data_IF_668318274860
#
_entry.id   IF_668318274860
#
_cell.length_a   1.000
_cell.length_b   1.000
_cell.length_c   1.000
_cell.angle_alpha   90.00
_cell.angle_beta   90.00
_cell.angle_gamma   90.00
#
_symmetry.space_group_name_H-M   'P 1'
#
loop_
_entity.id
_entity.type
_entity.pdbx_description
1 polymer ?
#
# COMPACT_ATOMS: atom_id res chain seq x y z
N UNK A 1 -6.18 33.45 -17.41
CA UNK A 1 -6.38 34.21 -18.95
C UNK A 1 -7.34 32.96 -19.59
N UNK A 2 -8.16 33.49 -19.95
CA UNK A 2 -9.47 32.38 -20.79
C UNK A 2 -8.20 32.66 -22.03
N UNK A 3 -7.49 31.71 -23.13
CA UNK A 3 -7.03 31.51 -24.39
C UNK A 3 -8.03 31.08 -25.15
N UNK A 4 -7.98 32.04 -26.06
CA UNK A 4 -9.06 31.81 -27.44
C UNK A 4 -8.50 30.69 -28.22
N UNK A 5 -9.78 30.02 -28.44
CA UNK A 5 -9.77 28.40 -29.15
C UNK A 5 -8.66 28.40 -30.55
N UNK A 6 -8.19 29.50 -31.26
CA UNK A 6 -7.49 28.90 -32.25
C UNK A 6 -5.80 29.02 -31.92
N UNK A 7 -5.63 29.62 -30.20
CA UNK A 7 -4.21 29.44 -29.46
C UNK A 7 -4.08 27.83 -29.53
N UNK A 8 -5.58 27.69 -28.64
CA UNK A 8 -4.76 25.79 -28.06
C UNK A 8 -4.67 25.03 -29.16
N UNK A 9 -5.56 24.81 -30.64
CA UNK A 9 -5.12 23.91 -31.48
C UNK A 9 -3.78 23.91 -31.99
N UNK A 10 -2.86 25.02 -31.65
CA UNK A 10 -1.28 25.23 -32.69
C UNK A 10 -0.50 23.90 -31.09
N UNK A 11 -1.13 23.53 -30.13
CA UNK A 11 -0.10 22.90 -29.20
C UNK A 11 -0.55 21.72 -28.82
N UNK A 12 -1.98 21.62 -29.59
CA UNK A 12 -2.66 20.00 -29.03
C UNK A 12 -2.09 18.93 -29.54
N UNK A 13 -1.09 18.34 -28.34
CA UNK A 13 -0.16 17.15 -28.95
C UNK A 13 -1.40 15.91 -29.29
N UNK A 14 -0.71 14.89 -29.65
CA UNK A 14 -1.13 13.76 -29.85
C UNK A 14 -2.28 12.98 -28.64
N UNK A 15 -1.52 13.39 -28.00
CA UNK A 15 -2.32 13.00 -26.22
C UNK A 15 -3.33 13.99 -25.31
N UNK A 16 -3.38 15.29 -26.03
CA UNK A 16 -4.22 16.28 -25.39
C UNK A 16 -5.69 15.77 -25.25
N UNK A 17 -6.47 15.59 -26.18
CA UNK A 17 -7.74 14.47 -25.72
C UNK A 17 -7.60 13.41 -24.45
N UNK A 18 -6.61 12.89 -24.30
CA UNK A 18 -6.25 12.22 -23.19
C UNK A 18 -6.27 12.58 -21.72
N UNK A 19 -5.67 13.67 -22.31
CA UNK A 19 -5.30 14.68 -20.85
C UNK A 19 -6.31 15.44 -20.61
N UNK A 20 -7.42 16.05 -21.71
CA UNK A 20 -8.69 16.19 -21.05
C UNK A 20 -9.65 15.39 -20.53
N UNK A 21 -9.12 14.34 -20.09
CA UNK A 21 -10.36 13.36 -19.43
C UNK A 21 -9.95 12.62 -18.46
N UNK A 22 -8.34 13.03 -17.90
CA UNK A 22 -8.14 13.09 -16.79
C UNK A 22 -8.78 14.12 -15.89
N UNK A 23 -8.82 13.18 -14.57
CA UNK A 23 -9.50 13.68 -13.26
C UNK A 23 -9.34 15.56 -13.03
N UNK A 24 -9.43 16.21 -12.85
CA UNK A 24 -8.88 17.49 -12.42
C UNK A 24 -8.44 17.83 -11.10
N UNK A 25 -7.97 18.80 -10.59
CA UNK A 25 -6.46 17.86 -9.68
C UNK A 25 -7.58 18.24 -8.15
N UNK A 26 -8.28 18.92 -8.13
CA UNK A 26 -9.82 19.47 -6.93
C UNK A 26 -10.06 17.29 -6.96
N UNK A 27 -10.31 16.55 -7.86
CA UNK A 27 -10.70 15.57 -7.71
C UNK A 27 -9.75 14.54 -7.22
N UNK A 28 -8.73 14.28 -6.96
CA UNK A 28 -7.12 13.44 -6.81
C UNK A 28 -7.37 13.30 -5.17
N UNK A 29 -7.49 12.16 -4.78
CA UNK A 29 -8.08 11.54 -3.43
C UNK A 29 -6.93 10.79 -2.50
N UNK A 30 -5.55 10.62 -3.14
CA UNK A 30 -4.48 10.31 -2.25
C UNK A 30 -3.99 10.89 -1.30
N UNK A 31 -3.51 10.03 -0.53
CA UNK A 31 -3.37 10.95 1.29
C UNK A 31 -2.50 11.90 1.22
N UNK A 32 -1.55 12.26 0.00
CA UNK A 32 -0.88 13.75 -0.49
C UNK A 32 -1.77 14.71 -0.42
N UNK A 33 -3.04 14.39 -0.92
CA UNK A 33 -4.31 15.51 -1.07
C UNK A 33 -5.06 15.54 0.31
N UNK A 34 -4.63 14.95 1.03
CA UNK A 34 -5.30 15.40 2.74
C UNK A 34 -5.10 16.30 3.28
N UNK A 35 -5.78 16.84 4.07
CA UNK A 35 -6.00 17.93 4.84
C UNK A 35 -4.97 17.85 6.39
N UNK A 36 -4.39 18.69 6.69
CA UNK A 36 -3.51 18.36 7.93
C UNK A 36 -4.45 17.65 9.05
N UNK A 37 -5.65 18.36 9.17
CA UNK A 37 -6.88 17.75 9.89
C UNK A 37 -6.71 16.11 9.54
N UNK A 38 -7.13 16.27 8.26
CA UNK A 38 -7.44 14.41 8.12
C UNK A 38 -5.67 13.99 8.45
N UNK A 39 -4.64 13.89 7.93
CA UNK A 39 -3.87 13.50 8.21
C UNK A 39 -3.17 13.06 9.23
N UNK A 40 -3.45 14.05 10.16
CA UNK A 40 -3.51 13.74 11.66
C UNK A 40 -4.32 13.29 12.41
N UNK A 41 -5.43 12.37 11.72
CA UNK A 41 -6.02 11.15 12.11
C UNK A 41 -5.29 9.95 11.78
N UNK A 42 -4.53 9.52 11.35
CA UNK A 42 -3.46 8.49 10.97
C UNK A 42 -2.55 8.99 12.04
N UNK A 43 -2.27 9.47 12.53
CA UNK A 43 -0.93 9.58 13.72
C UNK A 43 -0.77 8.38 14.77
N UNK A 44 -0.03 7.43 14.55
CA UNK A 44 0.58 6.35 15.01
C UNK A 44 0.27 5.33 14.16
N UNK A 45 0.10 5.42 12.82
CA UNK A 45 0.07 3.89 11.65
C UNK A 45 1.33 4.49 10.74
N UNK A 46 1.17 3.26 10.17
CA UNK A 46 2.53 2.87 9.23
C UNK A 46 2.29 3.82 7.74
N UNK A 47 0.96 4.04 7.52
CA UNK A 47 0.54 5.37 6.87
C UNK A 47 0.82 6.56 6.92
N UNK A 48 0.48 6.60 8.00
CA UNK A 48 1.30 8.66 8.28
C UNK A 48 2.71 8.83 8.10
N UNK A 49 3.16 7.98 8.49
CA UNK A 49 5.00 7.68 7.89
C UNK A 49 5.43 7.70 6.63
N UNK A 50 4.60 6.59 6.12
CA UNK A 50 4.90 6.37 4.44
C UNK A 50 4.22 7.82 3.81
N UNK A 51 2.99 8.14 4.08
CA UNK A 51 3.04 9.48 3.95
C UNK A 51 3.30 10.42 3.88
N UNK A 52 4.18 10.79 5.18
CA UNK A 52 4.90 12.15 5.01
C UNK A 52 6.34 11.47 4.37
N UNK A 53 6.86 10.13 4.61
CA UNK A 53 8.03 9.93 3.41
C UNK A 53 8.15 10.20 2.08
N UNK A 54 6.87 9.75 1.34
CA UNK A 54 6.50 9.79 -0.29
C UNK A 54 6.69 11.91 -0.06
N UNK A 55 5.98 12.59 0.73
CA UNK A 55 5.53 13.59 0.43
C UNK A 55 6.98 14.72 0.63
N UNK A 56 8.20 14.17 1.11
CA UNK A 56 9.22 14.85 1.19
C UNK A 56 10.31 14.25 0.39
N UNK A 57 10.08 12.94 -0.38
CA UNK A 57 10.57 12.51 -1.48
C UNK A 57 10.35 13.28 -2.85
N UNK A 58 9.13 13.25 -3.23
CA UNK A 58 8.71 14.01 -4.10
C UNK A 58 8.74 15.43 -3.75
N UNK A 59 8.94 16.61 -2.56
CA UNK A 59 9.13 17.74 -2.72
C UNK A 59 10.42 17.71 -3.10
N UNK A 60 11.19 16.93 -2.78
CA UNK A 60 13.05 17.06 -2.90
C UNK A 60 12.93 16.66 -4.51
N UNK A 61 11.98 15.54 -5.29
CA UNK A 61 12.20 15.72 -6.80
C UNK A 61 11.97 16.75 -7.38
N UNK A 62 10.46 17.26 -7.06
CA UNK A 62 10.21 18.32 -7.60
C UNK A 62 11.02 20.24 -7.49
N UNK A 63 11.32 20.19 -6.45
CA UNK A 63 12.68 21.05 -6.36
C UNK A 63 14.22 21.06 -7.56
N UNK A 64 14.43 19.73 -7.84
CA UNK A 64 15.13 19.27 -8.67
C UNK A 64 14.86 19.32 -10.03
N UNK A 65 13.29 19.06 -10.31
CA UNK A 65 13.47 19.38 -11.59
C UNK A 65 12.86 20.67 -12.32
N UNK A 66 12.65 21.40 -10.82
CA UNK A 66 12.14 23.07 -11.29
C UNK A 66 13.47 23.69 -11.62
N UNK A 67 14.51 23.39 -10.58
CA UNK A 67 15.95 23.90 -10.72
C UNK A 67 16.21 23.72 -12.43
N UNK A 68 16.16 22.20 -12.65
CA UNK A 68 16.57 21.89 -14.15
C UNK A 68 16.13 22.79 -15.03
N UNK A 69 14.60 22.79 -15.22
CA UNK A 69 13.61 23.58 -16.07
C UNK A 69 13.81 25.26 -15.83
N UNK A 70 14.62 25.85 -14.64
CA UNK A 70 14.25 26.81 -14.56
C UNK A 70 15.42 27.99 -15.67
N UNK A 71 17.04 26.44 -15.06
CA UNK A 71 18.30 26.87 -15.61
C UNK A 71 17.66 26.81 -17.74
N UNK A 72 17.16 25.88 -17.89
CA UNK A 72 16.65 25.74 -19.26
C UNK A 72 16.03 26.96 -20.15
N UNK A 73 14.78 26.94 -19.59
CA UNK A 73 13.56 27.95 -19.73
C UNK A 73 13.09 28.67 -18.93
N UNK A 74 13.79 29.77 -17.96
CA UNK A 74 13.20 30.65 -16.69
C UNK A 74 11.65 30.77 -16.59
N UNK A 75 10.95 31.01 -17.76
CA UNK A 75 9.42 31.00 -17.92
C UNK A 75 8.93 29.86 -17.59
N UNK A 76 9.35 28.48 -17.86
CA UNK A 76 8.70 27.39 -17.53
C UNK A 76 8.91 27.33 -15.46
N UNK A 77 9.92 27.13 -15.44
CA UNK A 77 10.47 26.92 -14.07
C UNK A 77 9.65 27.42 -12.99
N UNK A 78 9.16 29.21 -13.44
CA UNK A 78 8.11 29.99 -12.66
C UNK A 78 6.98 29.14 -12.63
N UNK A 79 6.03 29.06 -13.76
CA UNK A 79 4.97 28.52 -13.87
C UNK A 79 5.01 27.10 -13.11
N UNK A 80 6.17 25.91 -12.89
CA UNK A 80 6.35 24.98 -12.44
C UNK A 80 6.32 24.91 -10.94
N UNK A 81 4.92 24.63 -10.91
CA UNK A 81 4.24 24.57 -9.65
C UNK A 81 4.16 23.48 -9.01
N UNK A 82 4.57 23.04 -7.67
CA UNK A 82 4.14 21.60 -6.74
C UNK A 82 2.67 21.34 -7.14
N UNK A 83 2.15 21.57 -7.85
CA UNK A 83 0.44 21.11 -7.41
C UNK A 83 0.43 20.90 -8.58
N UNK A 84 0.85 21.31 -10.00
CA UNK A 84 1.44 20.36 -11.35
C UNK A 84 2.07 19.13 -11.13
N UNK A 85 3.13 19.15 -10.26
CA UNK A 85 4.19 18.12 -10.00
C UNK A 85 3.55 17.30 -9.50
N UNK A 86 2.83 17.56 -8.42
CA UNK A 86 1.80 16.71 -7.43
C UNK A 86 1.23 15.70 -8.10
N UNK A 87 -0.18 16.62 -9.24
CA UNK A 87 -0.91 15.87 -10.27
C UNK A 87 -0.52 15.08 -10.99
N UNK A 88 0.65 15.55 -11.47
CA UNK A 88 0.97 14.90 -12.67
C UNK A 88 1.79 13.64 -12.28
N UNK A 89 2.70 13.65 -11.28
CA UNK A 89 3.03 12.36 -10.32
C UNK A 89 1.98 11.32 -9.82
N UNK A 90 0.16 11.91 -9.47
CA UNK A 90 -0.52 11.47 -9.00
C UNK A 90 -1.19 10.64 -10.57
N UNK A 91 -1.08 10.97 -11.18
CA UNK A 91 -1.78 10.58 -12.33
C UNK A 91 -0.73 9.22 -12.88
N UNK A 92 0.49 9.71 -12.86
CA UNK A 92 1.46 8.26 -13.33
C UNK A 92 1.31 7.20 -12.11
N UNK A 93 1.28 7.42 -10.51
CA UNK A 93 1.18 6.76 -9.79
C UNK A 93 -0.44 5.67 -9.66
N UNK A 94 -1.08 6.48 -10.16
CA UNK A 94 -2.40 5.92 -9.86
C UNK A 94 -3.09 4.89 -11.34
N UNK A 95 -2.57 5.25 -12.15
CA UNK A 95 -2.99 4.79 -13.76
C UNK A 95 -2.05 4.28 -14.60
N UNK A 96 -0.62 4.20 -14.08
CA UNK A 96 0.21 3.42 -15.46
C UNK A 96 0.56 2.02 -15.30
N UNK A 97 0.76 1.83 -16.11
CA UNK A 97 0.91 0.11 -16.83
C UNK A 97 2.64 0.10 -16.59
N UNK A 98 2.70 -0.95 -16.49
CA UNK A 98 4.34 -1.79 -16.50
C UNK A 98 4.77 -1.99 -18.38
N UNK A 99 5.63 -1.48 -18.47
CA UNK A 99 6.02 -1.28 -19.78
C UNK A 99 6.06 -2.44 -20.31
N UNK A 100 6.14 -3.53 -20.05
CA UNK A 100 6.63 -5.28 -20.03
C UNK A 100 5.29 -5.64 -20.82
N UNK A 101 3.88 -4.89 -20.70
CA UNK A 101 2.43 -5.17 -21.75
C UNK A 101 2.95 -5.25 -22.65
N UNK A 102 3.56 -4.15 -22.92
CA UNK A 102 3.74 -3.65 -24.59
C UNK A 102 4.80 -5.02 -25.38
N UNK A 103 5.36 -5.72 -24.37
CA UNK A 103 6.17 -6.92 -24.89
C UNK A 103 5.66 -7.75 -26.15
N UNK A 104 6.55 -8.58 -27.01
CA UNK A 104 5.90 -9.74 -27.42
C UNK A 104 5.37 -10.70 -26.77
N UNK A 105 5.69 -10.85 -25.77
CA UNK A 105 6.02 -11.62 -24.36
C UNK A 105 5.56 -11.26 -23.19
N UNK A 106 3.92 -10.52 -23.54
CA UNK A 106 3.38 -10.09 -22.25
C UNK A 106 3.39 -11.11 -21.27
N UNK A 107 4.37 -10.73 -20.00
CA UNK A 107 4.28 -11.07 -18.60
C UNK A 107 3.87 -10.43 -17.69
N UNK A 108 2.66 -10.54 -16.68
CA UNK A 108 2.46 -10.13 -15.77
C UNK A 108 3.97 -9.57 -14.80
N UNK A 109 4.20 -8.53 -14.15
CA UNK A 109 5.31 -8.46 -13.12
C UNK A 109 4.89 -9.13 -12.03
N UNK A 110 5.75 -10.28 -11.85
CA UNK A 110 5.99 -11.20 -10.46
C UNK A 110 6.72 -10.77 -9.66
N UNK A 111 6.35 -10.63 -8.14
CA UNK A 111 6.91 -9.82 -7.35
C UNK A 111 8.48 -10.00 -7.32
N UNK A 112 9.08 -10.88 -7.58
CA UNK A 112 10.27 -11.66 -7.98
C UNK A 112 10.85 -11.04 -9.24
N UNK A 113 10.36 -10.62 -10.61
CA UNK A 113 10.66 -10.13 -11.57
C UNK A 113 11.57 -8.97 -11.65
N UNK A 114 12.77 -9.02 -12.08
CA UNK A 114 13.91 -7.61 -12.01
C UNK A 114 13.95 -7.36 -13.56
N UNK A 115 12.50 -8.12 -14.17
CA UNK A 115 12.60 -7.45 -15.58
C UNK A 115 12.26 -5.43 -15.38
N UNK A 116 13.21 -5.12 -15.96
CA UNK A 116 13.26 -3.35 -16.00
C UNK A 116 12.27 -2.97 -16.96
N UNK A 117 10.96 -2.20 -16.12
CA UNK A 117 10.08 -2.18 -16.36
C UNK A 117 9.38 -0.22 -16.57
N UNK A 118 9.27 0.45 -17.14
CA UNK A 118 8.96 2.20 -17.16
C UNK A 118 7.11 1.77 -16.98
N UNK A 119 6.95 3.10 -16.33
CA UNK A 119 5.64 3.61 -16.16
C UNK A 119 5.20 3.66 -17.06
N UNK A 120 3.94 3.60 -17.85
CA UNK A 120 3.38 3.64 -19.49
C UNK A 120 2.06 4.04 -19.14
N UNK A 121 1.88 5.28 -19.38
CA UNK A 121 -0.04 5.51 -19.24
C UNK A 121 -1.04 4.65 -20.61
N UNK A 122 -1.86 4.17 -20.58
CA UNK A 122 -2.90 3.30 -21.70
C UNK A 122 -3.89 4.48 -21.53
N UNK A 123 -3.89 5.61 -22.49
CA UNK A 123 -5.27 6.12 -22.43
C UNK A 123 -6.52 5.09 -23.34
N UNK A 124 -7.61 5.39 -22.71
CA UNK A 124 -8.77 4.60 -22.45
C UNK A 124 -8.88 2.90 -21.68
N UNK A 125 -8.07 2.49 -21.73
CA UNK A 125 -7.46 1.71 -20.70
C UNK A 125 -7.74 1.89 -19.44
N UNK A 126 -6.75 3.08 -18.76
CA UNK A 126 -6.65 3.26 -17.61
C UNK A 126 -8.01 3.69 -17.02
N UNK A 127 -9.01 3.70 -17.59
CA UNK A 127 -10.00 4.15 -17.18
C UNK A 127 -10.93 2.94 -15.86
N UNK A 128 -10.73 1.81 -16.83
CA UNK A 128 -10.89 0.63 -15.55
C UNK A 128 -10.83 0.53 -14.07
N UNK A 129 -12.10 0.52 -13.74
CA UNK A 129 -12.03 0.59 -11.85
C UNK A 129 -11.00 -1.01 -11.05
N UNK A 130 -10.82 -0.80 -10.39
CA UNK A 130 -10.63 -1.56 -9.32
C UNK A 130 -11.57 -2.95 -9.35
N UNK A 131 -11.49 -3.91 -9.23
CA UNK A 131 -12.17 -5.11 -8.76
C UNK A 131 -11.47 -5.93 -8.05
N UNK A 132 -10.78 -6.55 -6.51
CA UNK A 132 -10.17 -7.51 -6.59
C UNK A 132 -10.68 -8.98 -6.64
N UNK A 133 -9.72 -9.52 -7.39
CA UNK A 133 -9.83 -10.86 -7.68
C UNK A 133 -10.63 -11.08 -8.91
N UNK A 134 -11.14 -9.83 -9.56
CA UNK A 134 -11.59 -10.16 -10.32
C UNK A 134 -10.97 -10.35 -11.86
N UNK A 135 -11.10 -11.58 -12.56
CA UNK A 135 -10.21 -12.64 -13.37
C UNK A 135 -10.48 -11.49 -14.47
N UNK A 136 -9.09 -10.90 -14.93
CA UNK A 136 -8.80 -10.20 -16.30
C UNK A 136 -7.63 -10.85 -16.56
N UNK A 137 -7.16 -10.68 -18.17
CA UNK A 137 -6.27 -10.75 -18.75
C UNK A 137 -5.92 -9.15 -19.48
N UNK A 138 -4.20 -8.91 -19.38
CA UNK A 138 -4.23 -8.10 -20.02
C UNK A 138 -3.49 -8.20 -21.35
N UNK A 139 -3.87 -8.51 -22.52
CA UNK A 139 -3.29 -9.15 -24.02
C UNK A 139 -3.21 -7.96 -24.30
N UNK A 140 -2.05 -8.15 -25.25
CA UNK A 140 -1.22 -7.02 -26.34
C UNK A 140 -1.50 -7.85 -27.47
N UNK A 141 -2.06 -7.24 -28.58
CA UNK A 141 -1.99 -8.12 -30.03
C UNK A 141 -0.68 -7.83 -30.44
N UNK A 142 0.34 -8.18 -30.65
CA UNK A 142 1.40 -7.94 -31.83
C UNK A 142 1.20 -9.06 -32.36
N UNK A 143 1.43 -9.18 -34.21
CA UNK A 143 1.23 -10.06 -34.86
C UNK A 143 1.53 -9.74 -36.50
N UNK A 144 1.88 -10.45 -37.18
CA UNK A 144 2.71 -9.79 -38.46
C UNK A 144 1.41 -9.52 -39.35
N UNK A 145 0.29 -9.38 -38.84
CA UNK A 145 -1.23 -8.88 -39.92
C UNK A 145 -1.51 -7.62 -38.75
N UNK A 146 -0.97 -7.35 -37.79
CA UNK A 146 -1.74 -6.17 -37.07
C UNK A 146 -0.95 -4.72 -37.47
N UNK A 147 -1.30 -4.08 -38.11
CA UNK A 147 -0.77 -2.95 -38.36
C UNK A 147 -0.49 -1.77 -37.13
N UNK A 148 -1.28 -1.95 -36.48
CA UNK A 148 -0.92 -0.80 -34.99
C UNK A 148 -1.06 -2.11 -33.50
N UNK A 149 -0.20 -2.09 -32.83
CA UNK A 149 0.09 -2.63 -31.90
C UNK A 149 -0.62 -2.34 -30.37
N UNK A 150 -2.03 -3.46 -29.89
CA UNK A 150 -3.16 -2.70 -29.42
C UNK A 150 -3.14 -3.47 -27.65
N UNK A 151 -3.33 -2.82 -26.64
CA UNK A 151 -3.84 -3.64 -25.53
C UNK A 151 -4.65 -3.62 -25.59
N UNK A 152 -5.49 -4.62 -24.71
CA UNK A 152 -6.75 -4.98 -24.28
C UNK A 152 -7.24 -5.16 -22.70
N UNK A 153 -8.10 -5.15 -21.98
CA UNK A 153 -8.39 -5.54 -20.89
C UNK A 153 -9.56 -6.81 -21.23
N UNK A 154 -9.07 -8.01 -21.30
CA UNK A 154 -10.56 -8.91 -21.34
C UNK A 154 -10.85 -10.10 -19.97
N UNK A 155 -12.51 -9.18 -19.98
CA UNK A 155 -13.21 -10.26 -18.38
C UNK A 155 -13.07 -11.49 -18.73
N UNK A 156 -13.37 -12.29 -18.06
CA UNK A 156 -13.30 -13.70 -17.87
C UNK A 156 -14.84 -14.48 -17.65
N UNK A 157 -15.25 -13.10 -16.81
CA UNK A 157 -16.68 -13.18 -16.57
C UNK A 157 -17.73 -12.58 -17.53
N UNK A 158 -19.03 -12.97 -18.10
CA UNK A 158 -19.84 -12.53 -18.93
C UNK A 158 -20.30 -11.38 -17.96
N UNK A 159 -20.44 -9.81 -18.58
CA UNK A 159 -20.66 -8.47 -17.89
C UNK A 159 -22.64 -8.54 -18.67
N UNK A 160 -23.19 -7.73 -18.09
CA UNK A 160 -24.24 -7.59 -18.36
C UNK A 160 -24.58 -6.34 -19.19
N UNK A 161 -25.48 -6.26 -19.81
CA UNK A 161 -25.28 -4.47 -20.54
C UNK A 161 -25.90 -3.45 -19.14
N UNK A 162 -25.28 -2.50 -19.15
CA UNK A 162 -25.36 -1.62 -18.39
C UNK A 162 -24.68 -1.84 -16.79
N UNK A 163 -23.80 -3.10 -16.86
CA UNK A 163 -22.66 -3.33 -15.84
C UNK A 163 -21.34 -2.62 -16.40
N UNK A 164 -20.67 -2.30 -15.02
CA UNK A 164 -18.99 -1.71 -15.32
C UNK A 164 -18.26 -3.10 -15.50
N UNK A 165 -17.31 -2.58 -16.59
CA UNK A 165 -16.03 -3.64 -16.67
C UNK A 165 -15.33 -3.21 -15.63
N UNK A 166 -14.79 -3.89 -14.60
CA UNK A 166 -13.52 -3.76 -14.34
C UNK A 166 -12.21 -4.06 -14.47
N UNK A 167 -11.29 -3.72 -13.97
CA UNK A 167 -9.47 -4.54 -14.26
C UNK A 167 -9.89 -4.81 -12.85
N UNK A 168 -8.00 -5.70 -12.89
CA UNK A 168 -8.02 -6.16 -11.32
C UNK A 168 -6.33 -5.68 -11.09
N UNK A 169 -6.00 -4.51 -10.19
CA UNK A 169 -4.98 -3.74 -9.52
C UNK A 169 -3.34 -4.68 -9.08
N UNK A 170 -4.22 -5.96 -8.80
CA UNK A 170 -3.85 -7.11 -7.64
C UNK A 170 -3.92 -7.14 -5.97
N UNK A 171 -3.56 -7.70 -5.10
CA UNK A 171 -3.57 -7.88 -3.95
C UNK A 171 -2.76 -6.29 -3.34
N UNK A 172 -4.00 -5.92 -2.95
CA UNK A 172 -3.17 -4.34 -2.82
C UNK A 172 -3.40 -4.13 -1.23
N UNK A 173 -2.89 -4.26 -0.18
CA UNK A 173 -3.33 -3.13 1.01
C UNK A 173 -3.68 -2.08 1.33
N UNK A 174 -4.71 -1.81 2.20
CA UNK A 174 -5.57 -0.21 1.91
C UNK A 174 -4.54 0.59 2.32
N UNK A 175 -3.11 0.03 2.65
CA UNK A 175 -2.17 1.16 3.03
C UNK A 175 -1.71 1.89 1.48
N UNK A 176 -1.53 0.77 1.25
CA UNK A 176 -1.21 1.10 -0.76
C UNK A 176 -2.16 1.78 -1.72
N UNK A 177 -3.55 1.24 -1.59
CA UNK A 177 -4.81 1.31 -2.29
C UNK A 177 -4.74 3.10 -1.97
N UNK A 178 -4.53 3.87 -0.52
CA UNK A 178 -5.37 5.17 0.15
C UNK A 178 -3.65 5.77 -0.42
N UNK A 179 -2.63 5.76 -0.32
CA UNK A 179 -1.81 6.44 -0.68
C UNK A 179 -0.99 6.57 -2.32
N UNK A 180 -1.79 5.37 -3.01
CA UNK A 180 -1.45 5.27 -4.60
C UNK A 180 -2.66 5.64 -5.67
N UNK A 181 -3.46 5.46 -4.75
CA UNK A 181 -4.90 5.31 -5.56
C UNK A 181 -6.30 6.69 -5.22
N UNK A 182 -5.87 6.47 -3.77
CA UNK A 182 -7.30 7.32 -2.91
C UNK A 182 -8.84 6.52 -3.10
N UNK A 183 -8.49 5.30 -2.50
CA UNK A 183 -9.54 4.42 -1.84
C UNK A 183 -8.94 3.39 -1.37
N UNK A 184 -10.00 2.76 -0.25
CA UNK A 184 -10.31 1.89 -0.05
C UNK A 184 -10.76 0.43 -0.04
N UNK A 185 -11.10 -0.73 0.49
CA UNK A 185 -11.42 -2.03 0.79
C UNK A 185 -12.27 -2.09 2.05
N UNK A 186 -13.41 -2.65 1.72
CA UNK A 186 -13.99 -2.38 3.58
C UNK A 186 -13.09 -4.41 3.93
N UNK A 187 -13.23 -4.39 4.70
CA UNK A 187 -12.24 -5.98 5.35
C UNK A 187 -11.36 -6.55 4.13
N UNK A 188 -10.73 -6.12 3.90
CA UNK A 188 -9.60 -6.48 2.79
C UNK A 188 -8.84 -7.02 3.40
N UNK A 189 -8.86 -8.41 2.53
CA UNK A 189 -7.68 -9.32 3.64
C UNK A 189 -6.31 -9.18 2.92
N UNK A 190 -6.32 -8.49 1.95
CA UNK A 190 -4.54 -8.24 0.83
C UNK A 190 -4.04 -6.89 2.87
N UNK A 191 -4.74 -6.68 3.80
CA UNK A 191 -4.45 -5.23 4.45
C UNK A 191 -2.75 -6.15 5.59
N UNK A 192 -2.26 -5.26 5.68
CA UNK A 192 -0.73 -5.63 6.07
C UNK A 192 -0.20 -4.50 7.21
N UNK A 193 0.19 -4.82 8.28
CA UNK A 193 0.76 -3.69 9.03
C UNK A 193 2.77 -4.20 8.72
N UNK A 194 3.46 -3.02 8.66
CA UNK A 194 4.57 -3.43 8.73
C UNK A 194 5.48 -2.98 9.94
N UNK A 195 6.24 -3.78 10.90
CA UNK A 195 6.92 -4.17 11.85
C UNK A 195 8.35 -3.72 12.18
N UNK A 196 9.00 -3.72 12.75
CA UNK A 196 10.36 -3.41 13.18
C UNK A 196 10.54 -3.72 14.56
N UNK A 197 11.63 -4.60 14.98
CA UNK A 197 12.06 -4.98 16.06
C UNK A 197 12.92 -3.91 16.71
N UNK A 198 13.05 -3.60 17.82
CA UNK A 198 14.30 -2.37 17.99
C UNK A 198 15.11 -2.93 18.10
N UNK A 199 17.06 -2.73 17.87
CA UNK A 199 18.29 -2.96 18.17
C UNK A 199 18.75 -3.54 17.13
N UNK A 200 18.45 -3.89 15.76
CA UNK A 200 18.84 -4.70 14.71
C UNK A 200 18.42 -3.87 13.47
N UNK A 201 19.60 -4.06 12.91
CA UNK A 201 19.71 -3.28 11.10
C UNK A 201 18.50 -2.35 10.35
N UNK A 202 17.45 -1.96 11.15
CA UNK A 202 16.20 -1.22 10.21
C UNK A 202 15.27 -2.28 9.48
N UNK A 203 15.48 -3.46 9.76
CA UNK A 203 14.84 -4.37 8.67
C UNK A 203 13.23 -4.20 9.02
N UNK A 204 12.25 -4.73 7.75
CA UNK A 204 11.17 -4.60 7.97
C UNK A 204 10.17 -5.74 7.50
N UNK A 205 9.19 -6.16 8.40
CA UNK A 205 8.17 -7.30 8.42
C UNK A 205 6.87 -6.69 8.21
N UNK A 206 6.39 -7.50 6.64
CA UNK A 206 5.04 -7.09 6.67
C UNK A 206 4.03 -8.44 7.01
N UNK A 207 3.46 -8.21 7.75
CA UNK A 207 2.11 -9.04 8.60
C UNK A 207 1.02 -8.57 8.31
N UNK A 208 0.45 -9.96 7.51
CA UNK A 208 -0.81 -9.64 6.81
C UNK A 208 -1.82 -10.23 8.13
N UNK A 209 -2.68 -10.36 7.63
CA UNK A 209 -3.91 -11.00 8.30
C UNK A 209 -4.07 -12.47 8.43
N UNK A 210 -4.15 -13.00 9.55
CA UNK A 210 -3.98 -14.74 10.10
C UNK A 210 -2.64 -15.25 10.24
N UNK A 211 -1.62 -14.03 10.80
CA UNK A 211 -0.43 -13.61 10.78
C UNK A 211 0.41 -13.90 9.48
N UNK A 212 -0.42 -13.44 8.47
CA UNK A 212 0.67 -14.47 7.28
C UNK A 212 1.68 -13.40 6.84
N UNK A 213 2.66 -14.31 6.64
CA UNK A 213 4.21 -13.47 6.56
C UNK A 213 4.94 -13.04 8.45
N UNK A 214 4.29 -14.13 9.20
CA UNK A 214 5.26 -13.90 10.66
C UNK A 214 6.57 -14.78 10.46
N UNK A 215 6.47 -15.98 9.95
CA UNK A 215 7.53 -16.45 10.04
C UNK A 215 8.92 -15.97 10.10
N UNK A 216 9.24 -14.95 9.69
CA UNK A 216 10.65 -14.10 9.44
C UNK A 216 10.45 -13.19 10.93
N UNK A 217 9.63 -12.41 11.67
CA UNK A 217 9.86 -11.78 12.83
C UNK A 217 9.47 -12.39 13.64
N UNK A 218 9.32 -14.12 13.54
CA UNK A 218 9.38 -14.90 14.35
C UNK A 218 10.39 -15.67 14.62
N UNK A 219 11.23 -15.69 13.96
CA UNK A 219 12.25 -16.12 13.83
C UNK A 219 13.71 -15.05 14.49
N UNK A 220 13.33 -13.51 14.29
CA UNK A 220 14.01 -12.47 14.23
C UNK A 220 13.58 -12.63 16.05
N UNK A 221 12.45 -12.54 16.12
CA UNK A 221 12.64 -12.33 17.86
C UNK A 221 13.09 -13.37 18.26
N UNK A 222 12.92 -14.79 18.71
CA UNK A 222 13.55 -16.19 18.86
C UNK A 222 15.33 -15.50 19.29
N UNK A 223 15.76 -15.47 17.72
CA UNK A 223 17.39 -14.97 18.04
C UNK A 223 17.62 -14.21 18.87
N UNK A 224 16.64 -12.89 19.14
CA UNK A 224 16.84 -11.74 19.71
C UNK A 224 17.13 -11.82 21.35
N UNK A 225 16.22 -12.74 21.66
CA UNK A 225 15.82 -13.45 23.18
C UNK A 225 17.22 -14.35 23.81
N UNK A 226 17.66 -15.38 22.42
CA UNK A 226 19.13 -15.97 22.86
C UNK A 226 20.07 -15.07 22.67
N UNK A 227 19.93 -13.60 23.10
CA UNK A 227 21.14 -12.69 22.62
C UNK A 227 22.15 -12.99 21.41
N UNK A 228 21.71 -13.27 20.35
CA UNK A 228 21.63 -13.08 19.04
C UNK A 228 22.80 -14.35 18.54
N UNK A 229 22.34 -15.58 19.09
CA UNK A 229 22.69 -16.97 18.83
C UNK A 229 22.16 -17.42 17.75
N UNK A 230 23.23 -17.88 16.47
CA UNK A 230 23.02 -18.41 15.44
C UNK A 230 22.45 -19.71 15.37
N UNK A 231 22.20 -20.66 16.33
CA UNK A 231 22.21 -22.09 16.83
C UNK A 231 20.65 -22.18 16.24
N UNK A 232 21.16 -23.35 14.59
CA UNK A 232 20.09 -24.16 13.76
C UNK A 232 19.06 -25.05 14.86
N UNK A 233 19.49 -25.09 16.33
CA UNK A 233 18.78 -25.75 17.07
C UNK A 233 17.08 -25.54 16.83
N UNK A 234 16.08 -25.97 17.26
CA UNK A 234 15.07 -26.37 17.87
C UNK A 234 15.03 -25.11 19.14
N UNK A 235 14.29 -23.96 19.21
CA UNK A 235 13.85 -23.59 20.53
C UNK A 235 13.52 -23.92 21.56
N UNK A 236 14.10 -24.06 22.63
CA UNK A 236 13.46 -24.62 23.86
C UNK A 236 12.60 -23.36 24.50
N UNK A 237 10.91 -24.35 25.41
CA UNK A 237 10.55 -23.62 26.04
C UNK A 237 10.22 -22.27 26.02
N UNK A 238 11.95 -22.49 27.08
CA UNK A 238 12.43 -21.49 27.68
C UNK A 238 11.90 -19.76 26.82
N UNK A 239 13.10 -20.28 26.03
CA UNK A 239 12.72 -19.41 24.70
C UNK A 239 11.99 -18.91 23.71
N UNK A 240 11.16 -19.88 23.73
CA UNK A 240 9.66 -19.57 22.94
C UNK A 240 8.94 -18.96 23.97
N UNK A 241 8.90 -19.28 25.03
CA UNK A 241 7.74 -18.22 25.86
C UNK A 241 8.44 -16.81 26.19
N UNK A 242 9.38 -16.62 26.44
CA UNK A 242 10.34 -14.92 26.38
C UNK A 242 9.91 -14.89 25.41
N UNK A 243 9.72 -15.54 23.47
CA UNK A 243 9.71 -14.80 22.33
C UNK A 243 8.43 -14.49 22.14
N UNK A 244 7.63 -15.39 23.15
CA UNK A 244 6.19 -14.87 22.97
C UNK A 244 5.33 -14.04 23.85
N UNK A 245 6.37 -13.99 24.79
CA UNK A 245 5.75 -12.63 25.75
C UNK A 245 6.29 -11.09 25.04
N UNK A 246 7.75 -11.10 24.54
CA UNK A 246 8.08 -9.93 23.56
C UNK A 246 7.13 -9.74 22.66
N UNK A 247 6.65 -10.81 21.89
CA UNK A 247 6.06 -10.10 20.55
C UNK A 247 4.13 -10.11 21.33
N UNK A 248 3.55 -10.36 21.87
CA UNK A 248 2.64 -10.03 22.88
C UNK A 248 2.60 -8.57 23.57
N UNK A 249 3.79 -8.26 24.41
CA UNK A 249 3.62 -6.82 24.76
C UNK A 249 3.79 -5.71 23.33
N UNK A 250 4.73 -6.19 22.61
CA UNK A 250 4.72 -5.73 21.39
C UNK A 250 3.11 -5.55 20.32
N UNK A 251 2.58 -6.11 20.84
CA UNK A 251 1.69 -6.09 19.58
C UNK A 251 0.48 -5.18 20.36
N UNK A 252 0.33 -5.48 21.64
CA UNK A 252 -0.88 -5.06 22.38
C UNK A 252 -0.29 -3.31 22.70
N UNK A 253 1.28 -3.35 22.92
CA UNK A 253 1.66 -1.58 22.52
C UNK A 253 1.38 -0.84 21.26
N UNK A 254 1.31 -1.61 20.46
CA UNK A 254 0.66 -1.47 18.78
C UNK A 254 -0.58 -0.73 18.68
N UNK A 255 -1.85 -2.03 19.08
CA UNK A 255 -3.04 -2.06 19.39
C UNK A 255 -3.57 -0.97 20.24
N UNK A 256 -3.08 -0.04 21.34
CA UNK A 256 -3.02 0.56 21.84
C UNK A 256 -2.75 2.34 21.42
N UNK A 257 -1.97 1.81 20.72
CA UNK A 257 -1.67 2.97 19.95
C UNK A 257 -2.36 3.40 18.22
N UNK A 258 -3.30 2.51 18.06
CA UNK A 258 -3.98 2.51 17.09
C UNK A 258 -5.51 3.60 17.13
N UNK A 259 -5.39 4.71 16.36
CA UNK A 259 -6.71 5.32 16.30
C UNK A 259 -7.88 5.13 16.26
N UNK A 260 -8.84 5.24 17.53
CA UNK A 260 -10.39 4.95 17.24
C UNK A 260 -10.98 5.08 16.54
N UNK A 261 -10.99 3.64 15.52
CA UNK A 261 -12.12 4.01 14.63
C UNK A 261 -13.56 4.88 14.57
N UNK A 262 -14.09 5.08 15.42
CA UNK A 262 -15.05 5.94 15.56
C UNK A 262 -14.59 7.60 15.71
N UNK A 263 -13.44 7.94 16.12
CA UNK A 263 -13.12 9.09 16.09
C UNK A 263 -13.15 10.09 15.16
N UNK A 264 -13.74 9.60 13.88
CA UNK A 264 -13.78 10.59 12.76
C UNK A 264 -15.53 10.82 12.26
N UNK A 265 -16.10 10.27 13.00
CA UNK A 265 -17.51 10.46 12.89
C UNK A 265 -18.15 11.44 13.16
N UNK A 266 -18.54 12.41 12.25
CA UNK A 266 -19.37 13.63 12.32
C UNK A 266 -18.44 14.86 12.76
N UNK A 267 -17.08 14.73 12.34
CA UNK A 267 -16.15 15.81 12.23
C UNK A 267 -17.06 16.40 11.17
N UNK A 268 -16.90 17.70 11.15
CA UNK A 268 -17.58 18.54 9.79
C UNK A 268 -16.33 18.83 9.12
N UNK A 269 -15.37 19.06 9.39
CA UNK A 269 -14.06 18.95 8.42
C UNK A 269 -13.22 18.03 7.78
N UNK A 270 -13.54 17.15 7.98
CA UNK A 270 -13.33 15.37 7.46
C UNK A 270 -14.37 15.52 6.50
N UNK A 271 -13.73 15.09 5.17
CA UNK A 271 -14.53 14.86 4.12
C UNK A 271 -14.68 12.82 4.06
N UNK A 272 -15.76 12.93 3.31
CA UNK A 272 -16.78 11.69 4.36
C UNK A 272 -15.92 10.80 3.13
N UNK A 273 -15.34 10.78 2.25
CA UNK A 273 -14.58 9.83 1.74
C UNK A 273 -13.11 9.74 2.31
N UNK A 274 -12.56 10.33 2.87
CA UNK A 274 -11.43 10.26 3.84
C UNK A 274 -11.48 9.45 5.26
N UNK A 275 -13.01 9.87 5.78
CA UNK A 275 -13.48 8.87 7.12
C UNK A 275 -14.04 7.83 6.67
N UNK A 276 -14.38 7.28 5.51
CA UNK A 276 -14.62 6.01 5.21
C UNK A 276 -13.05 4.97 5.03
N UNK A 277 -11.74 5.52 4.45
CA UNK A 277 -10.34 5.18 4.24
C UNK A 277 -9.98 5.19 5.13
N UNK A 278 -10.12 5.93 6.13
CA UNK A 278 -9.86 5.82 7.88
C UNK A 278 -10.64 4.55 8.40
N UNK A 279 -11.78 4.26 8.20
CA UNK A 279 -12.48 3.42 9.29
C UNK A 279 -12.09 1.98 8.61
N UNK A 280 -11.73 1.98 7.05
CA UNK A 280 -11.40 0.78 6.47
C UNK A 280 -10.21 0.63 6.83
N UNK A 281 -9.14 1.21 6.64
CA UNK A 281 -7.92 1.18 7.01
C UNK A 281 -7.01 1.07 8.72
N UNK A 282 -8.07 1.41 9.31
CA UNK A 282 -7.88 1.13 11.12
C UNK A 282 -8.73 -0.16 11.33
N UNK A 283 -9.64 -1.01 10.90
CA UNK A 283 -10.10 -1.97 10.66
C UNK A 283 -9.25 -2.82 10.33
N UNK A 284 -8.67 -2.56 9.07
CA UNK A 284 -7.62 -3.71 8.44
C UNK A 284 -6.13 -3.78 9.84
N UNK A 285 -6.11 -2.68 10.57
CA UNK A 285 -4.61 -2.62 10.97
C UNK A 285 -5.17 -3.37 12.44
N UNK A 286 -6.30 -3.39 12.72
CA UNK A 286 -6.64 -3.76 14.13
C UNK A 286 -6.71 -5.56 14.36
N UNK A 287 -7.57 -5.94 12.83
CA UNK A 287 -7.50 -7.33 12.25
C UNK A 287 -6.01 -8.33 12.42
N UNK A 288 -5.40 -7.47 11.87
CA UNK A 288 -3.84 -8.04 11.57
C UNK A 288 -2.93 -8.04 13.04
N UNK A 289 -3.22 -7.07 13.51
CA UNK A 289 -2.79 -7.27 15.18
C UNK A 289 -3.27 -8.04 15.57
N UNK A 290 -4.56 -8.53 16.21
CA UNK A 290 -5.42 -9.09 16.64
C UNK A 290 -4.96 -10.49 16.15
N UNK A 291 -5.04 -10.56 15.02
CA UNK A 291 -4.53 -12.09 14.68
C UNK A 291 -3.04 -12.42 15.30
N UNK A 292 -2.02 -11.35 14.90
CA UNK A 292 -0.67 -11.55 15.62
C UNK A 292 -0.63 -11.75 16.77
N UNK A 293 -1.31 -11.17 17.67
CA UNK A 293 -1.68 -11.44 19.57
C UNK A 293 -2.19 -12.88 19.48
N UNK A 294 -3.05 -13.73 18.98
CA UNK A 294 -3.61 -14.64 18.57
C UNK A 294 -2.54 -15.96 18.19
N UNK A 295 -1.46 -15.72 17.33
CA UNK A 295 -0.22 -16.61 17.44
C UNK A 295 0.71 -16.56 17.82
N UNK A 296 0.54 -15.40 18.75
CA UNK A 296 1.89 -15.01 20.02
C UNK A 296 1.53 -16.43 21.32
N UNK A 297 -0.28 -16.14 21.46
CA UNK A 297 -0.52 -16.86 22.33
C UNK A 297 -0.37 -18.57 22.05
N UNK A 298 -0.65 -18.73 21.20
CA UNK A 298 -0.73 -20.08 20.64
C UNK A 298 0.74 -20.69 20.52
N UNK A 299 1.71 -19.78 20.14
CA UNK A 299 3.24 -20.12 20.43
C UNK A 299 3.35 -20.44 22.28
N UNK A 300 2.76 -19.80 22.84
CA UNK A 300 3.12 -19.67 24.20
C UNK A 300 2.42 -21.13 24.92
N UNK A 301 1.29 -21.34 24.20
CA UNK A 301 0.69 -22.88 24.71
C UNK A 301 1.62 -24.13 23.68
N UNK A 302 1.76 -23.40 23.07
CA UNK A 302 3.20 -24.73 22.35
C UNK A 302 4.31 -24.90 23.30
N UNK A 303 4.91 -23.83 24.04
CA UNK A 303 6.07 -23.85 24.56
C UNK A 303 5.71 -24.73 26.09
N UNK A 304 4.03 -24.27 26.51
CA UNK A 304 4.16 -24.91 27.67
C UNK A 304 4.12 -26.31 27.91
N UNK A 305 3.14 -26.97 26.59
CA UNK A 305 2.90 -28.63 26.09
C UNK A 305 4.39 -28.67 26.53
N UNK A 306 5.18 -28.55 25.58
CA UNK A 306 6.51 -28.59 25.10
C UNK A 306 7.40 -29.07 26.97
N UNK A 307 7.55 -28.08 27.73
CA UNK A 307 7.90 -27.81 28.56
C UNK A 307 7.27 -29.15 30.03
N UNK A 308 5.74 -29.45 30.02
CA UNK A 308 5.23 -30.29 30.32
C UNK A 308 6.09 -31.78 29.50
N UNK A 309 6.17 -31.73 28.36
CA UNK A 309 6.58 -33.18 27.95
C UNK A 309 8.02 -33.51 28.12
N UNK A 310 8.67 -32.16 28.60
CA UNK A 310 10.24 -32.76 29.28
C UNK A 310 9.90 -33.12 30.92
N UNK A 311 8.75 -33.02 31.74
CA UNK A 311 8.55 -33.32 33.05
C UNK A 311 8.52 -32.15 33.97
N UNK A 312 8.59 -30.64 33.05
CA UNK A 312 8.18 -29.74 33.54
C UNK A 312 6.65 -28.68 33.73
N UNK A 313 6.91 -28.88 34.93
CA UNK A 313 5.55 -27.90 35.42
C UNK A 313 5.27 -26.45 35.62
N UNK A 314 4.86 -25.88 34.84
CA UNK A 314 5.02 -24.28 35.03
C UNK A 314 3.58 -23.80 35.89
N UNK A 315 3.70 -23.21 37.03
CA UNK A 315 3.35 -22.55 37.49
C UNK A 315 2.52 -20.97 37.26
N UNK A 316 1.56 -21.00 35.83
CA UNK A 316 0.87 -19.97 35.82
C UNK A 316 0.30 -18.98 36.76
N UNK A 317 0.95 -18.05 36.92
CA UNK A 317 0.23 -17.12 37.92
C UNK A 317 -0.81 -16.58 37.26
N UNK A 318 -1.97 -16.96 37.46
CA UNK A 318 -3.83 -16.64 37.70
C UNK A 318 -3.27 -15.03 37.64
N UNK A 319 -3.45 -14.10 36.85
CA UNK A 319 -3.36 -12.47 36.91
C UNK A 319 -4.62 -12.36 37.68
N UNK A 320 -4.90 -12.10 38.86
CA UNK A 320 -6.65 -11.66 39.19
C UNK A 320 -6.75 -10.60 38.60
N UNK A 321 -7.64 -10.68 37.88
CA UNK A 321 -8.92 -9.97 37.48
C UNK A 321 -9.48 -8.46 38.25
N UNK A 322 -9.12 -7.86 38.41
CA UNK A 322 -9.41 -6.63 39.41
C UNK A 322 -10.15 -5.37 38.98
#
# INVERSE_FOLDING_TARGET
MCLSGAALDRWRGQHFSYLELLPPQRELLTALYFTEEELDAFKGTNLYGARNDRFHDWRKEWTQCREIVSKSKPEWGTQFEWNLYLAAATYISSRAFPSTVLSDTPQLPRLDDETPSDPILLPGVDIANHARGQPVSWITHTGPDTTVPRVAIVPHRPTLAGQEIFNNYGPKPNAELILGYGFTLPNNPDDTIILKVGGINGKKWSIGRNAAGVDGLWNEILRAVRGGDESEDEADYETILDASEALQEMVSTLLERLPDPNNLSGKDNIRPYVAQMFGDYVEGQHAVLTSLLEYSQQKEREAIDLARSQGIELVMEEEDDS
#
